data_IF_076473069778
#
_entry.id   IF_076473069778
#
_cell.length_a   1.000
_cell.length_b   1.000
_cell.length_c   1.000
_cell.angle_alpha   90.00
_cell.angle_beta   90.00
_cell.angle_gamma   90.00
#
_symmetry.space_group_name_H-M   'P 1'
#
loop_
_entity.id
_entity.type
_entity.pdbx_description
1 polymer ?
#
# COMPACT_ATOMS: atom_id res chain seq x y z
N UNK A 1 3.86 -2.21 35.28
CA UNK A 1 3.05 -1.77 33.79
C UNK A 1 2.91 -2.77 33.13
N UNK A 2 2.01 -3.70 32.82
CA UNK A 2 2.20 -5.31 31.77
C UNK A 2 1.88 -4.72 30.32
N UNK A 3 2.68 -5.30 29.90
CA UNK A 3 1.92 -5.02 28.36
C UNK A 3 0.91 -6.21 27.66
N UNK A 4 0.64 -7.08 28.87
CA UNK A 4 -0.23 -8.10 28.34
C UNK A 4 -1.88 -7.80 28.04
N UNK A 5 -2.13 -7.14 28.55
CA UNK A 5 -4.19 -6.61 28.29
C UNK A 5 -4.13 -6.09 26.94
N UNK A 6 -3.27 -5.57 25.99
CA UNK A 6 -3.50 -5.05 24.65
C UNK A 6 -3.42 -6.11 23.41
N UNK A 7 -2.86 -6.93 24.27
CA UNK A 7 -2.16 -8.24 23.17
C UNK A 7 -3.55 -9.53 23.36
N UNK A 8 -4.10 -9.46 24.62
CA UNK A 8 -5.39 -10.46 24.40
C UNK A 8 -6.87 -9.39 24.22
N UNK A 9 -6.78 -8.26 24.42
CA UNK A 9 -7.76 -7.22 23.76
C UNK A 9 -7.43 -7.49 21.88
N UNK A 10 -6.49 -7.40 21.15
CA UNK A 10 -6.16 -7.40 19.96
C UNK A 10 -6.81 -8.78 19.61
N UNK A 11 -6.25 -9.81 20.22
CA UNK A 11 -6.76 -10.82 19.93
C UNK A 11 -8.51 -11.78 19.83
N UNK A 12 -8.84 -11.10 20.54
CA UNK A 12 -10.44 -11.49 20.84
C UNK A 12 -11.00 -10.81 19.68
N UNK A 13 -10.34 -9.35 19.26
CA UNK A 13 -11.13 -8.40 18.39
C UNK A 13 -10.50 -9.55 16.94
N UNK A 14 -9.35 -9.88 16.57
CA UNK A 14 -8.66 -10.70 15.47
C UNK A 14 -9.92 -11.94 15.38
N UNK A 15 -10.13 -12.90 16.33
CA UNK A 15 -11.30 -13.94 16.38
C UNK A 15 -12.54 -13.85 16.18
N UNK A 16 -13.01 -12.39 16.42
CA UNK A 16 -14.21 -12.09 16.16
C UNK A 16 -14.19 -11.54 14.95
N UNK A 17 -13.29 -10.66 14.22
CA UNK A 17 -13.53 -10.21 12.53
C UNK A 17 -13.25 -12.00 11.96
N UNK A 18 -12.17 -12.28 12.60
CA UNK A 18 -11.93 -13.93 11.40
C UNK A 18 -13.74 -14.60 11.18
N UNK A 19 -14.34 -14.95 12.35
CA UNK A 19 -15.91 -15.99 12.42
C UNK A 19 -16.81 -14.83 11.78
N UNK A 20 -16.78 -13.57 12.01
CA UNK A 20 -17.81 -12.81 10.69
C UNK A 20 -17.41 -12.78 9.62
N UNK A 21 -15.81 -12.74 8.88
CA UNK A 21 -15.56 -13.20 7.41
C UNK A 21 -16.09 -14.27 7.41
N UNK A 22 -16.20 -15.86 7.98
CA UNK A 22 -16.46 -17.17 7.87
C UNK A 22 -17.98 -17.15 7.41
N UNK A 23 -18.86 -16.36 8.31
CA UNK A 23 -20.21 -15.76 8.44
C UNK A 23 -20.86 -15.36 7.05
N UNK A 24 -19.89 -14.30 6.49
CA UNK A 24 -20.50 -13.65 5.41
C UNK A 24 -20.74 -13.76 3.98
N UNK A 25 -21.05 -15.20 3.77
CA UNK A 25 -21.04 -15.69 2.67
C UNK A 25 -20.37 -14.98 1.48
N UNK A 26 -21.02 -16.36 0.20
CA UNK A 26 -19.89 -15.81 -1.02
C UNK A 26 -20.35 -14.27 -1.77
N UNK A 27 -21.14 -13.63 -1.22
CA UNK A 27 -21.52 -12.62 -1.90
C UNK A 27 -20.88 -11.44 -0.76
N UNK A 28 -20.49 -11.39 0.18
CA UNK A 28 -19.70 -10.66 0.59
C UNK A 28 -18.09 -10.35 0.58
N UNK A 29 -18.00 -11.39 -0.37
CA UNK A 29 -16.30 -12.01 -0.71
C UNK A 29 -16.38 -10.79 -2.39
N UNK A 30 -16.82 -11.31 -2.80
CA UNK A 30 -16.73 -10.15 -4.06
C UNK A 30 -16.61 -9.17 -3.84
N UNK A 31 -17.76 -8.32 -3.27
CA UNK A 31 -17.21 -6.71 -2.48
C UNK A 31 -16.13 -6.46 -2.33
N UNK A 32 -15.48 -7.44 -0.78
CA UNK A 32 -13.93 -7.23 -0.47
C UNK A 32 -12.92 -7.14 -1.85
N UNK A 33 -13.41 -8.21 -1.73
CA UNK A 33 -11.75 -8.77 -3.31
C UNK A 33 -11.72 -7.02 -4.28
N UNK A 34 -13.19 -6.38 -4.86
CA UNK A 34 -12.91 -5.19 -5.43
C UNK A 34 -11.93 -3.87 -4.66
N UNK A 35 -12.69 -4.01 -3.36
CA UNK A 35 -12.25 -2.96 -2.50
C UNK A 35 -10.27 -3.57 -2.27
N UNK A 36 -10.27 -4.11 -1.52
CA UNK A 36 -8.95 -4.63 -1.57
C UNK A 36 -7.64 -4.76 -2.65
N UNK A 37 -8.67 -5.11 -4.26
CA UNK A 37 -7.79 -4.68 -5.35
C UNK A 37 -7.65 -2.70 -5.33
N UNK A 38 -8.71 -2.58 -5.10
CA UNK A 38 -8.22 -1.06 -5.08
C UNK A 38 -7.14 -0.59 -4.27
N UNK A 39 -7.27 -0.99 -3.27
CA UNK A 39 -6.13 -0.39 -1.82
C UNK A 39 -4.89 -1.03 -2.19
N UNK A 40 -4.80 -2.36 -3.00
CA UNK A 40 -3.44 -2.49 -2.92
C UNK A 40 -2.85 -2.08 -4.47
N UNK A 41 -3.84 -1.55 -5.49
CA UNK A 41 -3.33 -0.59 -6.47
C UNK A 41 -2.84 0.93 -6.11
N UNK A 42 -3.67 1.41 -5.08
CA UNK A 42 -3.31 2.87 -4.08
C UNK A 42 -1.51 2.44 -3.29
N UNK A 43 -1.92 1.34 -3.04
CA UNK A 43 -0.39 1.09 -1.76
C UNK A 43 0.47 0.98 -3.28
N UNK A 44 0.53 0.37 -4.20
CA UNK A 44 1.58 0.41 -5.79
C UNK A 44 1.89 1.97 -5.81
N UNK A 45 0.91 2.76 -6.38
CA UNK A 45 0.94 3.63 -6.63
C UNK A 45 1.84 4.92 -5.34
N UNK A 46 1.49 4.73 -4.02
CA UNK A 46 2.56 5.35 -3.46
C UNK A 46 3.86 4.90 -3.26
N UNK A 47 4.03 3.57 -3.08
CA UNK A 47 5.47 3.10 -3.24
C UNK A 47 5.65 3.68 -4.41
N UNK A 48 5.37 3.74 -5.80
CA UNK A 48 6.08 4.24 -7.10
C UNK A 48 6.18 6.08 -7.08
N UNK A 49 4.76 6.22 -6.40
CA UNK A 49 5.35 7.86 -6.39
C UNK A 49 6.25 8.22 -5.52
N UNK A 50 6.88 7.10 -4.29
CA UNK A 50 7.99 7.67 -3.71
C UNK A 50 9.17 7.20 -4.39
N UNK A 51 9.50 6.01 -5.03
CA UNK A 51 10.76 5.91 -6.27
C UNK A 51 10.85 7.11 -7.07
N UNK A 52 9.84 7.71 -7.45
CA UNK A 52 9.66 8.67 -8.74
C UNK A 52 10.09 9.95 -8.05
N UNK A 53 9.99 10.05 -6.64
CA UNK A 53 9.98 11.50 -5.72
C UNK A 53 11.31 11.14 -5.24
N UNK A 54 11.99 10.14 -5.30
CA UNK A 54 13.37 10.01 -5.06
C UNK A 54 14.72 10.41 -5.77
N UNK A 55 15.52 10.62 -4.75
CA UNK A 55 17.18 11.88 -5.15
C UNK A 55 17.42 11.27 -6.11
N UNK A 56 17.36 10.04 -6.56
CA UNK A 56 18.23 9.11 -7.04
C UNK A 56 17.25 9.41 -8.85
N UNK A 57 16.33 9.22 -8.80
CA UNK A 57 15.31 9.49 -9.87
C UNK A 57 15.50 10.88 -10.40
N UNK A 58 15.16 11.77 -9.77
CA UNK A 58 15.11 13.12 -9.72
C UNK A 58 16.32 13.66 -10.31
N UNK A 59 17.81 13.10 -9.80
CA UNK A 59 18.95 13.37 -10.43
C UNK A 59 19.23 12.79 -11.58
N UNK A 60 19.13 11.70 -11.98
CA UNK A 60 19.04 10.79 -13.36
C UNK A 60 18.40 11.83 -14.65
N UNK A 61 16.86 12.03 -13.97
CA UNK A 61 16.10 12.89 -14.95
C UNK A 61 16.82 14.56 -15.46
N UNK A 62 16.99 15.11 -13.97
CA UNK A 62 18.04 16.59 -14.26
C UNK A 62 19.20 16.22 -15.30
N UNK A 63 20.37 14.58 -15.37
CA UNK A 63 21.27 14.50 -16.28
C UNK A 63 20.58 14.11 -17.73
N UNK A 64 19.43 13.60 -17.71
CA UNK A 64 18.73 13.59 -18.89
C UNK A 64 18.41 14.68 -19.58
N UNK A 65 18.00 15.67 -18.89
CA UNK A 65 17.64 16.95 -19.08
C UNK A 65 19.29 17.83 -19.62
N UNK A 66 19.96 17.87 -18.78
CA UNK A 66 21.34 18.32 -18.80
C UNK A 66 21.58 17.77 -20.27
N UNK A 67 21.80 16.64 -20.30
CA UNK A 67 22.00 15.86 -21.66
C UNK A 67 21.58 16.29 -22.98
N UNK A 68 20.30 16.12 -22.92
CA UNK A 68 19.45 16.81 -24.11
C UNK A 68 19.60 18.28 -24.66
N UNK A 69 19.46 19.00 -23.47
CA UNK A 69 20.34 20.84 -23.64
C UNK A 69 21.26 20.90 -24.50
N UNK A 70 22.44 19.71 -24.45
CA UNK A 70 24.18 20.11 -24.49
C UNK A 70 24.18 19.57 -25.50
N UNK A 71 23.38 18.35 -26.08
CA UNK A 71 23.43 17.81 -27.58
C UNK A 71 22.81 18.52 -28.72
N UNK A 72 21.92 19.41 -28.34
CA UNK A 72 21.27 19.93 -29.45
C UNK A 72 21.89 21.52 -29.81
N UNK A 73 23.44 21.60 -29.36
CA UNK A 73 24.06 22.68 -30.38
C UNK A 73 25.70 22.15 -30.40
#
# INVERSE_FOLDING_TARGET
MTPSARASKAATWWSRCRDRVRGAGEDGMTTAEYAVGTLAACALAAVLYKVVTSGPVSAALQQLIVKALHATF
#
